data_IF_347512696202
#
_entry.id   IF_347512696202
#
_cell.length_a   1.000
_cell.length_b   1.000
_cell.length_c   1.000
_cell.angle_alpha   90.00
_cell.angle_beta   90.00
_cell.angle_gamma   90.00
#
_symmetry.space_group_name_H-M   'P 1'
#
loop_
_entity.id
_entity.type
_entity.pdbx_description
1 polymer ?
#
# COMPACT_ATOMS: atom_id res chain seq x y z
N UNK A 1 -34.39 43.51 -11.54
CA UNK A 1 -33.16 43.68 -11.47
C UNK A 1 -33.21 43.73 -9.38
N UNK A 2 -32.85 43.07 -8.57
CA UNK A 2 -32.15 42.28 -8.41
C UNK A 2 -32.28 41.43 -6.95
N UNK A 3 -33.03 40.29 -7.02
CA UNK A 3 -33.33 39.23 -5.68
C UNK A 3 -32.40 38.41 -5.97
N UNK A 4 -31.38 37.76 -5.97
CA UNK A 4 -30.32 36.66 -6.21
C UNK A 4 -28.81 36.80 -5.63
N UNK A 5 -28.98 37.23 -4.19
CA UNK A 5 -27.29 37.58 -3.03
C UNK A 5 -28.00 37.10 -1.95
N UNK A 6 -28.79 36.37 -1.85
CA UNK A 6 -29.09 35.75 -0.62
C UNK A 6 -29.03 34.18 -0.90
N UNK A 7 -27.87 33.31 -0.65
CA UNK A 7 -28.30 31.99 -0.42
C UNK A 7 -26.60 31.21 0.52
N UNK A 8 -25.53 31.94 0.22
CA UNK A 8 -24.50 31.35 0.66
C UNK A 8 -23.01 32.60 1.54
N UNK A 9 -23.16 32.18 2.55
CA UNK A 9 -21.82 32.89 3.29
C UNK A 9 -21.15 31.62 3.47
N UNK A 10 -20.22 31.50 3.22
CA UNK A 10 -19.09 30.40 3.40
C UNK A 10 -19.02 30.68 4.74
N UNK A 11 -19.13 29.43 5.56
CA UNK A 11 -18.80 29.93 7.57
C UNK A 11 -17.25 29.94 7.28
N UNK A 12 -16.96 30.80 8.31
CA UNK A 12 -15.27 30.75 7.93
C UNK A 12 -14.81 29.59 8.81
N UNK A 13 -15.90 29.24 10.09
CA UNK A 13 -15.18 28.43 11.08
C UNK A 13 -15.36 26.97 10.57
N UNK A 14 -16.32 26.43 9.14
CA UNK A 14 -16.20 25.40 8.96
C UNK A 14 -14.95 25.22 7.52
N UNK A 15 -14.61 26.26 7.13
CA UNK A 15 -13.22 26.71 6.14
C UNK A 15 -12.28 26.24 7.14
N UNK A 16 -11.88 27.03 8.26
CA UNK A 16 -10.83 26.52 9.05
C UNK A 16 -11.01 25.27 9.65
N UNK A 17 -12.29 24.67 9.98
CA UNK A 17 -11.91 23.36 10.60
C UNK A 17 -11.84 22.15 9.13
N UNK A 18 -12.34 22.40 8.04
CA UNK A 18 -11.76 21.51 6.80
C UNK A 18 -10.54 21.64 6.75
N UNK A 19 -10.06 23.13 6.90
CA UNK A 19 -8.15 23.30 6.51
C UNK A 19 -7.41 22.42 7.46
N UNK A 20 -8.19 22.58 8.25
CA UNK A 20 -7.25 21.85 9.97
C UNK A 20 -7.32 20.48 9.74
N UNK A 21 -8.39 20.10 9.56
CA UNK A 21 -8.46 18.45 9.13
C UNK A 21 -7.77 18.09 7.90
N UNK A 22 -7.68 18.58 6.55
CA UNK A 22 -7.06 18.47 5.50
C UNK A 22 -5.54 18.57 5.85
N UNK A 23 -5.29 19.23 6.07
CA UNK A 23 -4.11 19.85 7.41
C UNK A 23 -3.20 18.53 7.82
N UNK A 24 -4.56 17.75 8.66
CA UNK A 24 -3.92 16.65 9.26
C UNK A 24 -4.33 15.29 8.89
N UNK A 25 -4.76 15.33 7.38
CA UNK A 25 -4.27 14.22 6.72
C UNK A 25 -3.44 12.79 6.78
N UNK A 26 -3.74 11.64 6.46
CA UNK A 26 -3.06 10.18 6.85
C UNK A 26 -1.81 9.83 6.87
N UNK A 27 -0.89 11.50 5.61
CA UNK A 27 0.31 11.09 5.64
C UNK A 27 1.34 11.05 6.44
N UNK A 28 0.99 11.96 8.11
CA UNK A 28 1.98 11.87 9.26
C UNK A 28 1.02 10.70 10.03
N UNK A 29 -0.05 10.51 9.75
CA UNK A 29 -0.77 9.00 10.44
C UNK A 29 0.41 7.76 10.03
N UNK A 30 -0.08 7.67 8.86
CA UNK A 30 1.54 6.33 7.93
C UNK A 30 2.41 6.62 8.40
N UNK A 31 3.05 8.03 9.17
CA UNK A 31 4.67 8.00 9.56
C UNK A 31 4.96 8.10 10.66
N UNK A 32 3.58 7.95 11.15
CA UNK A 32 3.40 7.47 12.70
C UNK A 32 3.04 5.73 12.84
N UNK A 33 2.67 5.51 12.07
CA UNK A 33 1.95 3.87 12.10
C UNK A 33 3.47 3.29 11.43
N UNK A 34 4.34 3.44 10.77
CA UNK A 34 5.60 3.25 10.34
C UNK A 34 6.73 3.39 11.82
N UNK A 35 6.55 4.49 12.19
CA UNK A 35 7.72 4.95 13.82
C UNK A 35 7.16 3.88 14.78
N UNK A 36 5.83 3.73 15.16
CA UNK A 36 4.91 3.34 16.54
C UNK A 36 5.03 1.98 16.96
N UNK A 37 5.50 1.22 16.26
CA UNK A 37 5.19 -0.42 16.54
C UNK A 37 5.66 -1.70 15.93
N UNK A 38 5.92 -1.25 14.73
CA UNK A 38 6.34 -2.42 13.42
C UNK A 38 7.42 -1.53 12.68
N UNK A 39 9.01 -1.27 13.47
CA UNK A 39 9.97 -1.61 12.37
C UNK A 39 9.56 -2.45 11.33
N UNK A 40 9.78 -2.31 9.81
CA UNK A 40 9.55 -3.15 8.83
C UNK A 40 10.29 -4.40 9.33
N UNK A 41 9.36 -5.46 10.18
CA UNK A 41 10.24 -7.03 10.27
C UNK A 41 10.74 -7.48 9.42
N UNK A 42 10.85 -6.99 8.04
CA UNK A 42 11.33 -7.31 7.34
C UNK A 42 12.89 -7.03 7.54
N UNK A 43 13.42 -5.84 7.52
CA UNK A 43 14.43 -4.69 7.92
C UNK A 43 14.95 -5.59 8.83
N UNK A 44 14.12 -5.82 10.24
CA UNK A 44 15.15 -6.35 11.11
C UNK A 44 15.77 -8.13 10.87
N UNK A 45 14.61 -9.07 10.04
CA UNK A 45 15.18 -9.65 9.86
C UNK A 45 15.99 -9.88 9.02
N UNK A 46 16.31 -9.28 8.05
CA UNK A 46 17.02 -8.71 7.00
C UNK A 46 18.63 -8.41 7.80
N UNK A 47 18.53 -7.52 8.46
CA UNK A 47 19.94 -7.06 9.16
C UNK A 47 20.25 -8.06 10.36
N UNK A 48 19.47 -8.88 10.84
CA UNK A 48 19.68 -9.68 12.07
C UNK A 48 20.48 -11.04 11.18
N UNK A 49 19.77 -11.29 9.85
CA UNK A 49 20.65 -12.36 9.30
C UNK A 49 21.97 -11.75 8.49
N UNK A 50 22.05 -10.61 8.21
CA UNK A 50 22.96 -10.07 7.97
C UNK A 50 24.11 -9.86 8.87
N UNK A 51 24.06 -9.40 10.48
CA UNK A 51 25.03 -9.94 11.15
C UNK A 51 25.37 -11.02 11.52
N UNK A 52 24.54 -12.25 11.29
CA UNK A 52 24.92 -13.60 11.87
C UNK A 52 25.42 -14.36 11.08
N UNK A 53 25.03 -13.83 9.70
CA UNK A 53 25.79 -15.01 8.67
C UNK A 53 27.51 -15.00 8.28
N UNK A 54 27.77 -13.68 8.63
CA UNK A 54 29.38 -13.45 8.13
C UNK A 54 30.15 -14.05 9.34
N UNK A 55 30.13 -14.03 10.50
CA UNK A 55 30.35 -14.85 11.25
C UNK A 55 30.84 -16.35 11.38
N UNK A 56 29.91 -16.80 10.61
CA UNK A 56 29.96 -18.35 10.32
C UNK A 56 30.97 -19.30 9.24
N UNK A 57 31.37 -18.28 8.66
CA UNK A 57 31.92 -18.75 7.96
C UNK A 57 33.60 -18.47 7.69
N UNK A 58 34.31 -19.85 7.15
CA UNK A 58 35.56 -19.78 7.39
C UNK A 58 36.33 -19.16 5.63
N UNK A 59 35.88 -18.74 4.91
CA UNK A 59 36.41 -18.28 3.26
C UNK A 59 35.72 -16.73 3.21
N UNK A 60 36.90 -15.99 2.90
CA UNK A 60 36.71 -14.55 2.71
C UNK A 60 35.35 -14.15 1.23
N UNK A 61 35.82 -14.87 0.16
CA UNK A 61 34.76 -14.94 -0.74
C UNK A 61 33.61 -15.50 -0.64
N UNK A 62 33.07 -15.93 0.35
CA UNK A 62 31.92 -16.19 0.43
C UNK A 62 31.13 -15.29 1.52
N UNK A 63 32.04 -14.71 2.37
CA UNK A 63 31.64 -13.66 2.70
C UNK A 63 30.99 -12.77 2.06
N UNK A 64 31.75 -12.48 1.02
CA UNK A 64 31.49 -11.33 0.04
C UNK A 64 30.16 -11.27 -0.95
N UNK A 65 30.28 -12.59 -1.22
CA UNK A 65 29.13 -12.63 -1.94
C UNK A 65 27.80 -12.74 -1.23
N UNK A 66 27.51 -13.56 0.42
CA UNK A 66 26.32 -13.58 0.70
C UNK A 66 26.01 -11.79 1.33
N UNK A 67 26.83 -10.77 1.51
CA UNK A 67 26.73 -9.44 1.68
C UNK A 67 26.53 -8.64 0.63
N UNK A 68 26.83 -9.11 -0.78
CA UNK A 68 26.45 -8.86 -1.80
C UNK A 68 24.98 -8.83 -2.02
N UNK A 69 24.70 -10.39 -2.08
CA UNK A 69 23.17 -10.24 -2.27
C UNK A 69 22.18 -9.96 -0.59
N UNK A 70 22.75 -9.59 -0.16
CA UNK A 70 21.75 -8.98 1.05
C UNK A 70 21.99 -7.49 0.99
N UNK A 71 22.71 -7.07 0.40
CA UNK A 71 22.78 -5.46 0.21
C UNK A 71 21.90 -5.49 -1.06
N UNK A 72 21.88 -5.90 -2.01
CA UNK A 72 20.85 -6.27 -3.71
C UNK A 72 19.26 -6.47 -2.62
N UNK A 73 19.17 -7.22 -1.77
CA UNK A 73 17.83 -7.67 -1.60
C UNK A 73 17.20 -6.30 -0.69
N UNK A 74 18.26 -5.46 0.14
CA UNK A 74 17.92 -3.98 1.13
C UNK A 74 17.41 -2.99 -0.34
N UNK A 75 18.01 -3.12 -1.29
CA UNK A 75 17.93 -2.08 -2.35
C UNK A 75 16.83 -2.40 -3.15
N UNK A 76 16.74 -3.91 -3.57
CA UNK A 76 15.41 -4.07 -3.79
C UNK A 76 14.13 -3.62 -3.18
N UNK A 77 14.08 -3.78 -1.63
CA UNK A 77 13.12 -3.34 -0.54
C UNK A 77 13.19 -1.59 -0.33
N UNK A 78 14.17 -1.04 -0.82
CA UNK A 78 14.06 0.61 -0.97
C UNK A 78 13.21 0.87 -1.94
N UNK A 79 13.92 0.31 -3.52
CA UNK A 79 13.22 0.61 -4.59
C UNK A 79 11.53 0.25 -4.60
N UNK A 80 11.45 -0.73 -4.04
CA UNK A 80 9.41 -1.32 -3.76
C UNK A 80 8.85 -0.22 -2.66
N UNK A 81 9.82 0.29 -2.04
CA UNK A 81 8.87 1.55 -0.84
C UNK A 81 8.70 2.76 -1.93
N UNK A 82 10.06 3.10 -2.25
CA UNK A 82 9.62 4.17 -2.96
C UNK A 82 8.74 4.23 -4.65
N UNK A 83 8.37 2.80 -5.47
CA UNK A 83 7.68 2.81 -6.35
C UNK A 83 6.32 2.89 -5.98
N UNK A 84 5.82 1.81 -4.71
CA UNK A 84 4.65 1.57 -3.74
C UNK A 84 4.20 3.43 -3.45
N UNK A 85 4.94 4.37 -2.87
CA UNK A 85 4.57 5.58 -2.79
C UNK A 85 4.20 6.66 -3.77
N UNK A 86 4.67 6.38 -5.24
CA UNK A 86 4.32 6.64 -6.50
C UNK A 86 2.30 6.05 -6.86
N UNK A 87 2.55 4.69 -6.54
CA UNK A 87 1.44 3.38 -7.11
C UNK A 87 0.09 4.35 -6.42
N UNK A 88 0.48 4.68 -4.91
CA UNK A 88 -0.70 5.12 -3.77
C UNK A 88 -0.78 6.64 -4.16
N UNK A 89 -0.17 7.32 -4.57
CA UNK A 89 -0.47 8.85 -5.41
C UNK A 89 -1.17 8.77 -6.49
N UNK A 90 -1.10 7.57 -7.06
CA UNK A 90 -1.71 7.52 -8.71
C UNK A 90 -3.20 7.16 -8.36
N UNK A 91 -3.21 6.14 -7.31
CA UNK A 91 -4.22 5.52 -6.83
C UNK A 91 -5.23 6.53 -6.32
N UNK A 92 -4.89 7.54 -5.94
CA UNK A 92 -5.67 8.54 -4.94
C UNK A 92 -5.74 9.83 -6.54
N UNK A 93 -5.32 10.08 -7.43
CA UNK A 93 -5.60 10.81 -8.61
C UNK A 93 -6.73 9.96 -9.01
N UNK A 94 -6.54 9.02 -9.55
CA UNK A 94 -7.46 7.57 -10.00
C UNK A 94 -9.02 8.05 -9.31
N UNK A 95 -9.46 7.47 -8.17
CA UNK A 95 -10.31 7.38 -7.34
C UNK A 95 -10.83 9.14 -6.93
N UNK A 96 -10.45 10.22 -7.24
CA UNK A 96 -10.65 11.68 -7.52
C UNK A 96 -10.92 11.83 -8.58
N UNK A 97 -10.48 11.36 -9.88
CA UNK A 97 -10.93 11.78 -11.11
C UNK A 97 -12.42 10.87 -11.39
N UNK A 98 -11.90 9.60 -10.95
CA UNK A 98 -13.81 8.63 -11.28
C UNK A 98 -14.72 8.81 -10.59
N UNK A 99 -14.79 9.23 -9.25
CA UNK A 99 -15.50 10.40 -8.02
C UNK A 99 -16.54 11.06 -8.60
N UNK A 100 -15.21 12.10 -9.56
CA UNK A 100 -15.64 13.23 -10.44
C UNK A 100 -16.64 13.28 -11.19
N UNK A 101 -15.88 12.16 -12.04
CA UNK A 101 -16.80 11.97 -13.68
C UNK A 101 -18.08 11.20 -13.11
N UNK A 102 -17.96 10.89 -12.92
CA UNK A 102 -19.19 9.84 -12.14
C UNK A 102 -20.41 10.51 -11.40
N UNK A 103 -20.18 11.74 -10.23
CA UNK A 103 -21.18 12.70 -9.59
C UNK A 103 -21.26 13.60 -10.91
N UNK A 104 -20.62 13.91 -11.57
CA UNK A 104 -21.07 15.26 -12.73
C UNK A 104 -22.09 14.35 -14.06
N UNK A 105 -22.00 13.21 -14.45
CA UNK A 105 -22.65 12.12 -14.92
C UNK A 105 -23.90 12.17 -14.38
N UNK A 106 -24.50 11.46 -12.81
CA UNK A 106 -24.94 11.29 -12.36
C UNK A 106 -25.98 13.00 -12.02
N UNK A 107 -25.54 13.74 -11.88
CA UNK A 107 -26.26 15.30 -12.06
C UNK A 107 -26.73 15.67 -13.19
N UNK A 108 -26.54 15.56 -14.10
CA UNK A 108 -27.20 15.61 -15.69
C UNK A 108 -27.98 14.16 -15.93
N UNK A 109 -27.87 13.47 -15.50
CA UNK A 109 -28.71 12.36 -15.81
C UNK A 109 -30.07 12.65 -14.91
N UNK A 110 -30.04 12.95 -13.81
CA UNK A 110 -31.35 13.10 -12.75
C UNK A 110 -31.88 14.49 -13.00
N UNK A 111 -30.85 15.24 -13.94
CA UNK A 111 -32.10 16.69 -14.31
C UNK A 111 -32.59 16.15 -15.56
N UNK A 112 -32.28 15.36 -16.39
CA UNK A 112 -33.21 14.48 -17.54
C UNK A 112 -33.95 13.39 -17.16
N UNK A 113 -33.99 12.51 -16.31
CA UNK A 113 -34.84 11.80 -15.72
C UNK A 113 -35.37 12.28 -14.32
N UNK A 114 -36.83 11.83 -14.10
CA UNK A 114 -37.13 12.25 -13.02
C UNK A 114 -36.75 11.32 -11.54
N UNK A 115 -35.97 10.04 -12.10
CA UNK A 115 -35.79 8.96 -11.20
C UNK A 115 -34.92 8.88 -10.22
N UNK A 116 -34.83 9.36 -8.69
CA UNK A 116 -33.92 9.93 -7.70
C UNK A 116 -33.20 8.71 -7.13
N UNK A 117 -33.83 7.51 -7.47
CA UNK A 117 -33.72 6.05 -6.35
C UNK A 117 -32.49 5.41 -7.14
N UNK A 118 -32.63 5.43 -8.59
CA UNK A 118 -31.39 4.86 -9.64
C UNK A 118 -30.25 5.40 -9.24
N UNK A 119 -30.01 6.79 -9.15
CA UNK A 119 -28.86 7.49 -8.36
C UNK A 119 -27.98 7.48 -7.56
N UNK A 120 -29.02 7.11 -6.53
CA UNK A 120 -28.67 6.61 -5.20
C UNK A 120 -27.84 5.17 -5.05
N UNK A 121 -28.52 4.61 -5.95
CA UNK A 121 -27.98 2.83 -6.07
C UNK A 121 -26.96 3.19 -6.45
N UNK A 122 -26.53 3.43 -7.68
CA UNK A 122 -25.02 3.53 -8.37
C UNK A 122 -23.95 4.29 -7.77
N UNK A 123 -24.25 5.38 -6.74
CA UNK A 123 -23.51 6.10 -5.97
C UNK A 123 -23.03 4.93 -4.94
N UNK A 124 -23.90 4.69 -3.93
CA UNK A 124 -23.60 3.43 -3.46
C UNK A 124 -23.04 2.49 -3.76
N UNK A 125 -23.12 1.68 -4.83
CA UNK A 125 -22.21 1.15 -5.96
C UNK A 125 -20.54 1.31 -5.98
N UNK A 126 -20.36 2.24 -6.18
CA UNK A 126 -19.25 3.04 -6.83
C UNK A 126 -18.53 3.78 -5.25
N UNK A 127 -19.13 3.99 -4.42
CA UNK A 127 -18.35 4.14 -3.17
C UNK A 127 -18.25 2.71 -2.10
N UNK A 128 -18.25 1.48 -2.73
CA UNK A 128 -17.66 0.43 -2.46
C UNK A 128 -16.54 -0.61 -3.14
N UNK A 129 -16.89 0.08 -4.72
CA UNK A 129 -15.65 -0.18 -5.64
C UNK A 129 -14.38 0.73 -5.45
N UNK A 130 -14.56 2.19 -5.12
CA UNK A 130 -13.96 3.66 -4.72
C UNK A 130 -12.87 2.80 -3.94
N UNK A 131 -13.31 1.91 -2.57
CA UNK A 131 -12.92 1.46 -1.51
C UNK A 131 -11.27 0.82 -1.74
N UNK A 132 -11.85 -0.24 -2.94
CA UNK A 132 -10.68 -1.52 -3.08
C UNK A 132 -9.51 -0.77 -4.18
N UNK A 133 -10.02 0.90 -5.00
CA UNK A 133 -8.51 1.35 -5.47
C UNK A 133 -7.40 1.78 -4.87
N UNK A 134 -7.83 1.88 -3.30
CA UNK A 134 -6.63 2.10 -2.86
C UNK A 134 -5.86 1.09 -2.22
N UNK A 135 -6.58 -0.10 -1.98
CA UNK A 135 -5.91 -1.39 -1.52
C UNK A 135 -5.01 -1.78 -2.68
N UNK A 136 -5.96 -1.90 -4.15
CA UNK A 136 -5.01 -2.46 -5.28
C UNK A 136 -3.50 -0.74 -5.66
N UNK A 137 -4.04 0.21 -5.42
CA UNK A 137 -2.50 1.16 -5.54
C UNK A 137 -1.14 0.52 -4.53
N UNK A 138 -1.79 0.24 -3.55
CA UNK A 138 -0.56 -0.27 -2.45
C UNK A 138 -0.49 -1.56 -2.35
N UNK A 139 -1.01 -3.10 -3.02
CA UNK A 139 -0.51 -4.25 -2.83
C UNK A 139 -0.38 -4.85 -4.45
N UNK A 140 -0.51 -3.55 -5.10
CA UNK A 140 0.02 -3.81 -6.75
C UNK A 140 1.48 -4.60 -6.88
N UNK A 141 2.32 -3.24 -6.34
CA UNK A 141 3.63 -3.72 -6.77
C UNK A 141 4.42 -4.88 -5.41
N UNK A 142 3.32 -4.87 -4.70
CA UNK A 142 4.00 -6.08 -3.47
C UNK A 142 3.76 -7.28 -4.15
N UNK A 143 2.36 -7.83 -4.99
CA UNK A 143 2.08 -9.08 -5.74
C UNK A 143 3.46 -9.24 -7.00
N UNK A 144 3.80 -8.81 -7.62
CA UNK A 144 5.00 -9.02 -8.67
C UNK A 144 6.67 -9.03 -7.55
N UNK A 145 6.60 -8.62 -6.99
CA UNK A 145 8.24 -8.34 -5.72
C UNK A 145 7.89 -9.72 -4.53
N UNK A 146 7.11 -9.74 -3.95
CA UNK A 146 6.87 -11.00 -2.79
C UNK A 146 7.47 -12.36 -3.57
N UNK A 147 7.00 -12.19 -4.81
CA UNK A 147 7.16 -14.17 -5.11
C UNK A 147 8.97 -14.07 -5.75
N UNK A 148 9.58 -12.98 -6.16
CA UNK A 148 11.08 -13.10 -6.58
C UNK A 148 12.03 -12.81 -5.09
N UNK A 149 11.86 -12.04 -4.28
CA UNK A 149 11.90 -11.87 -3.53
C UNK A 149 12.13 -13.19 -2.36
N UNK A 150 10.72 -14.04 -2.20
CA UNK A 150 10.48 -15.25 -1.71
C UNK A 150 11.65 -16.56 -2.35
N UNK A 151 11.80 -16.21 -3.57
CA UNK A 151 12.90 -17.26 -4.32
C UNK A 151 14.48 -16.95 -4.04
N UNK A 152 14.61 -15.58 -4.13
CA UNK A 152 15.79 -15.06 -3.51
C UNK A 152 16.34 -15.92 -2.69
N UNK A 153 15.43 -15.20 -1.40
CA UNK A 153 15.53 -16.13 0.07
C UNK A 153 15.34 -17.16 -0.01
N UNK A 154 14.44 -18.36 0.09
CA UNK A 154 14.72 -19.72 -0.19
C UNK A 154 15.81 -20.11 -0.74
N UNK A 155 16.57 -19.19 -1.67
CA UNK A 155 17.93 -19.95 -2.01
C UNK A 155 19.09 -19.54 -1.45
N UNK A 156 19.11 -18.61 -1.16
CA UNK A 156 19.96 -18.20 0.27
C UNK A 156 19.63 -18.85 1.39
N UNK A 157 18.89 -19.15 1.93
CA UNK A 157 18.26 -20.14 3.07
C UNK A 157 18.52 -21.59 2.61
N UNK A 158 18.55 -22.00 1.75
CA UNK A 158 18.70 -23.60 1.26
C UNK A 158 20.19 -24.19 1.45
N UNK A 159 21.24 -22.88 1.48
CA UNK A 159 22.45 -22.92 1.02
C UNK A 159 23.11 -23.02 2.14
N UNK A 160 22.03 -22.19 3.80
CA UNK A 160 22.52 -22.37 4.76
C UNK A 160 21.66 -23.37 5.45
N UNK A 161 20.62 -23.63 5.92
CA UNK A 161 19.92 -24.38 6.39
C UNK A 161 19.97 -25.89 5.81
N UNK A 162 20.15 -25.88 3.81
CA UNK A 162 19.84 -27.34 3.49
C UNK A 162 18.46 -27.75 3.51
N UNK A 163 18.31 -28.73 3.76
CA UNK A 163 17.05 -29.45 2.35
C UNK A 163 15.81 -29.08 3.57
N UNK A 164 16.31 -28.74 4.64
CA UNK A 164 15.17 -28.24 5.57
C UNK A 164 14.25 -26.80 5.34
N UNK A 165 14.48 -26.21 4.40
CA UNK A 165 13.85 -24.81 3.30
C UNK A 165 12.41 -25.48 3.01
N UNK A 166 12.60 -26.50 2.24
CA UNK A 166 11.67 -27.22 1.37
C UNK A 166 10.71 -27.22 2.32
N UNK A 167 10.12 -27.68 3.91
CA UNK A 167 9.46 -27.85 4.81
C UNK A 167 8.17 -26.57 5.48
N UNK A 168 9.70 -25.91 5.48
CA UNK A 168 9.31 -24.73 5.64
C UNK A 168 8.91 -23.53 5.34
N UNK A 169 9.21 -23.47 3.75
CA UNK A 169 8.70 -22.91 2.64
C UNK A 169 7.33 -23.09 2.52
N UNK A 170 7.00 -24.48 2.09
CA UNK A 170 5.69 -24.98 2.12
C UNK A 170 4.34 -24.53 2.57
N UNK A 171 5.16 -24.32 4.29
CA UNK A 171 4.04 -24.44 5.50
C UNK A 171 4.03 -22.61 5.54
N UNK A 172 4.67 -21.98 5.42
CA UNK A 172 4.39 -20.85 5.76
C UNK A 172 3.59 -19.98 4.22
N UNK A 173 3.36 -20.96 3.27
CA UNK A 173 2.58 -20.97 1.60
C UNK A 173 1.32 -21.28 2.41
N UNK A 174 1.29 -22.61 3.20
CA UNK A 174 -0.33 -23.00 3.21
C UNK A 174 -0.53 -22.17 4.54
N UNK A 175 0.11 -21.39 5.30
CA UNK A 175 -0.13 -20.33 6.27
C UNK A 175 -1.08 -19.45 5.96
N UNK A 176 -0.34 -18.82 4.53
CA UNK A 176 -1.21 -17.61 4.22
C UNK A 176 -2.61 -18.01 3.51
N UNK A 177 -3.19 -19.54 2.58
CA UNK A 177 -3.95 -19.57 2.59
C UNK A 177 -5.08 -20.71 3.37
N UNK A 178 -4.81 -20.25 4.56
CA UNK A 178 -5.57 -20.47 6.08
C UNK A 178 -6.87 -19.79 5.75
N UNK A 179 -8.23 -19.36 5.84
CA UNK A 179 -8.80 -19.19 5.76
C UNK A 179 -9.12 -18.62 7.40
N UNK A 180 -9.13 -17.17 8.09
CA UNK A 180 -9.30 -16.90 9.57
C UNK A 180 -10.39 -17.23 9.76
N UNK A 181 -10.89 -18.37 10.57
CA UNK A 181 -12.15 -18.77 11.03
C UNK A 181 -12.81 -17.65 12.21
#
# INVERSE_FOLDING_TARGET
>A
MDDNKRFWKPNPKLKAGFISEVGKRPVFAWEKVQLSGKRPLRALIGADFMVLYPFSMTSATQAYLYVTAAACLLLIEAFTLCHTFYHVLLGMKMKIACTSLVHRKMLRLSCLSAGGDTAGRIMNLMSSDVAYFDMIAIYMPYLLITPMELLITSYLLWRYIGYAVFIGVPLMILQIFQPKI
#
